data_IF_974067867471
#
_entry.id   IF_974067867471
#
_cell.length_a   1.000
_cell.length_b   1.000
_cell.length_c   1.000
_cell.angle_alpha   90.00
_cell.angle_beta   90.00
_cell.angle_gamma   90.00
#
_symmetry.space_group_name_H-M   'P 1'
#
loop_
_entity.id
_entity.type
_entity.pdbx_description
1 polymer ?
#
# COMPACT_ATOMS: atom_id res chain seq x y z
N UNK A 1 -5.19 -49.45 -5.64
CA UNK A 1 -5.52 -50.63 -4.35
C UNK A 1 -4.26 -50.13 -3.75
N UNK A 2 -4.38 -49.74 -2.58
CA UNK A 2 -3.04 -49.70 -1.36
C UNK A 2 -3.44 -48.47 -0.26
N UNK A 3 -4.38 -49.32 0.41
CA UNK A 3 -4.38 -48.56 1.55
C UNK A 3 -3.43 -48.41 2.49
N UNK A 4 -3.16 -47.28 3.43
CA UNK A 4 -2.22 -47.50 4.44
C UNK A 4 -2.73 -46.54 5.76
N UNK A 5 -3.42 -47.39 6.45
CA UNK A 5 -4.02 -47.00 7.76
C UNK A 5 -2.78 -46.58 9.26
N UNK A 6 -2.66 -45.36 9.82
CA UNK A 6 -1.85 -45.97 11.33
C UNK A 6 -2.92 -45.39 11.89
N UNK A 7 -2.88 -46.08 13.17
CA UNK A 7 -3.52 -46.04 14.28
C UNK A 7 -4.38 -45.24 14.92
N UNK A 8 -5.54 -45.66 15.83
CA UNK A 8 -5.99 -45.19 17.05
C UNK A 8 -5.18 -44.87 17.52
N UNK A 9 -5.81 -43.05 18.42
CA UNK A 9 -5.30 -43.56 20.06
C UNK A 9 -6.55 -42.48 20.83
N UNK A 10 -7.45 -43.09 21.35
CA UNK A 10 -9.01 -42.47 22.10
C UNK A 10 -8.69 -41.79 23.02
N UNK A 11 -9.93 -40.40 23.31
CA UNK A 11 -10.53 -39.76 24.76
C UNK A 11 -9.62 -38.72 25.23
N UNK A 12 -10.80 -38.08 24.88
CA UNK A 12 -11.58 -37.70 26.55
C UNK A 12 -11.79 -36.30 26.16
N UNK A 13 -13.10 -35.82 26.50
CA UNK A 13 -13.33 -34.36 27.03
C UNK A 13 -13.30 -33.06 26.00
N UNK A 14 -14.29 -33.04 25.02
CA UNK A 14 -14.15 -31.90 24.61
C UNK A 14 -15.17 -30.67 25.42
N UNK A 15 -14.41 -29.86 26.07
CA UNK A 15 -15.06 -29.01 27.06
C UNK A 15 -14.75 -27.92 25.95
N UNK A 16 -15.95 -27.40 25.44
CA UNK A 16 -16.25 -25.77 26.01
C UNK A 16 -14.64 -24.45 25.59
N UNK A 17 -14.91 -24.44 24.06
CA UNK A 17 -14.19 -23.71 23.87
C UNK A 17 -14.32 -22.84 22.38
N UNK A 18 -15.18 -21.34 23.20
CA UNK A 18 -15.75 -20.78 22.02
C UNK A 18 -15.43 -20.24 20.70
N UNK A 19 -16.66 -20.73 19.56
CA UNK A 19 -16.72 -19.82 18.45
C UNK A 19 -16.78 -18.69 18.53
N UNK A 20 -15.54 -17.72 19.58
CA UNK A 20 -15.68 -16.76 19.21
C UNK A 20 -15.42 -16.00 17.74
N UNK A 21 -16.92 -15.81 17.10
CA UNK A 21 -17.14 -15.16 16.10
C UNK A 21 -15.80 -14.34 15.52
N UNK A 22 -14.92 -14.16 14.85
CA UNK A 22 -13.59 -13.83 14.38
C UNK A 22 -14.25 -12.55 13.53
N UNK A 23 -13.72 -11.42 14.39
CA UNK A 23 -14.40 -10.18 14.26
C UNK A 23 -14.54 -9.84 12.67
N UNK A 24 -14.97 -8.98 12.04
CA UNK A 24 -14.58 -9.35 10.14
C UNK A 24 -13.39 -8.40 9.89
N UNK A 25 -12.99 -7.45 10.40
CA UNK A 25 -11.99 -7.26 10.40
C UNK A 25 -10.38 -8.38 10.47
N UNK A 26 -10.62 -8.75 11.29
CA UNK A 26 -9.72 -10.09 11.32
C UNK A 26 -9.47 -10.99 10.45
N UNK A 27 -11.09 -11.31 9.86
CA UNK A 27 -10.45 -12.53 8.12
C UNK A 27 -10.35 -11.06 7.39
N UNK A 28 -10.67 -9.97 7.33
CA UNK A 28 -9.95 -8.74 6.51
C UNK A 28 -8.80 -9.31 6.05
N UNK A 29 -7.90 -8.98 7.62
CA UNK A 29 -6.50 -8.60 7.36
C UNK A 29 -6.00 -9.74 7.43
N UNK A 30 -6.51 -11.04 7.93
CA UNK A 30 -5.93 -12.37 7.74
C UNK A 30 -5.56 -12.54 5.88
N UNK A 31 -6.61 -12.18 5.24
CA UNK A 31 -6.94 -12.46 3.92
C UNK A 31 -5.94 -11.17 3.27
N UNK A 32 -5.91 -10.16 3.69
CA UNK A 32 -4.69 -9.61 2.93
C UNK A 32 -3.72 -9.57 3.33
N UNK A 33 -2.94 -10.12 4.60
CA UNK A 33 -1.68 -10.87 5.01
C UNK A 33 -1.79 -12.07 3.90
N UNK A 34 -2.38 -13.19 3.59
CA UNK A 34 -2.10 -13.69 2.89
C UNK A 34 -2.07 -13.26 1.09
N UNK A 35 -2.52 -12.78 0.61
CA UNK A 35 -2.32 -11.99 -0.56
C UNK A 35 -0.84 -11.39 -0.54
N UNK A 36 -0.15 -10.50 0.68
CA UNK A 36 1.10 -10.04 0.86
C UNK A 36 2.04 -11.07 1.03
N UNK A 37 1.55 -12.38 1.25
CA UNK A 37 2.78 -13.20 1.66
C UNK A 37 2.99 -14.26 0.43
N UNK A 38 1.97 -14.24 -1.08
CA UNK A 38 1.43 -14.81 -1.90
C UNK A 38 0.87 -16.15 -1.61
N UNK A 39 0.23 -16.16 -0.71
CA UNK A 39 -0.80 -17.51 -0.23
C UNK A 39 -1.94 -17.74 -0.88
N UNK A 40 -2.35 -16.80 -0.97
CA UNK A 40 -3.69 -16.36 -2.14
C UNK A 40 -3.34 -15.14 -2.86
N UNK A 41 -4.15 -15.11 -4.26
CA UNK A 41 -3.94 -14.33 -5.17
C UNK A 41 -5.57 -13.82 -5.21
N UNK A 42 -5.26 -12.22 -5.78
CA UNK A 42 -6.44 -11.71 -6.63
C UNK A 42 -7.63 -12.92 -7.45
N UNK A 43 -8.78 -12.41 -7.26
CA UNK A 43 -9.15 -12.46 -8.40
C UNK A 43 -9.11 -12.43 -9.70
N UNK A 44 -9.04 -13.30 -10.85
CA UNK A 44 -8.57 -12.50 -12.66
C UNK A 44 -6.99 -12.44 -12.39
N UNK A 45 -6.13 -12.81 -11.44
CA UNK A 45 -4.79 -12.65 -11.89
C UNK A 45 -4.22 -10.72 -11.79
N UNK A 46 -5.12 -10.24 -11.13
CA UNK A 46 -5.27 -8.64 -10.57
C UNK A 46 -3.76 -8.64 -10.03
N UNK A 47 -2.82 -7.79 -10.64
CA UNK A 47 -1.56 -7.47 -10.25
C UNK A 47 -1.86 -7.09 -8.64
N UNK A 48 -0.94 -7.53 -7.46
CA UNK A 48 -0.79 -6.63 -6.22
C UNK A 48 0.00 -5.98 -5.84
N UNK A 49 -1.08 -4.62 -6.28
CA UNK A 49 -0.21 -3.17 -6.09
C UNK A 49 -1.11 -2.52 -5.27
N UNK A 50 -0.78 -1.09 -4.41
CA UNK A 50 -1.19 -0.16 -3.91
C UNK A 50 -2.68 0.31 -3.70
N UNK A 51 -2.91 0.60 -4.89
CA UNK A 51 -3.98 1.24 -5.34
C UNK A 51 -5.03 -0.21 -5.66
N UNK A 52 -4.90 -1.16 -6.62
CA UNK A 52 -5.99 -2.30 -5.60
C UNK A 52 -6.02 -2.87 -4.23
N UNK A 53 -5.39 -2.79 -3.34
CA UNK A 53 -5.12 -2.82 -1.79
C UNK A 53 -6.17 -2.11 -1.71
N UNK A 54 -6.12 -0.83 -1.68
CA UNK A 54 -6.77 0.47 -1.14
C UNK A 54 -8.10 0.69 -1.86
N UNK A 55 -8.60 -0.28 -2.57
CA UNK A 55 -10.14 -0.34 -3.51
C UNK A 55 -10.55 -1.85 -2.73
N UNK A 56 -10.08 -2.55 -2.73
CA UNK A 56 -9.95 -3.46 -1.94
C UNK A 56 -10.39 -3.93 -0.58
N UNK A 57 -9.76 -3.13 0.27
CA UNK A 57 -9.02 -3.14 1.77
C UNK A 57 -9.40 -1.91 2.95
N UNK A 58 -9.52 -0.49 1.46
CA UNK A 58 -9.67 0.93 2.18
C UNK A 58 -8.66 1.46 2.50
N UNK A 59 -8.93 2.74 2.64
CA UNK A 59 -7.57 3.63 2.69
C UNK A 59 -6.67 3.22 3.96
N UNK A 60 -7.40 2.60 5.27
CA UNK A 60 -6.36 2.75 6.06
C UNK A 60 -6.05 1.19 6.32
N UNK A 61 -6.02 0.39 5.19
CA UNK A 61 -5.47 -0.66 5.24
C UNK A 61 -4.13 -1.23 5.87
N UNK A 62 -3.29 -0.03 5.80
CA UNK A 62 -2.09 -0.25 6.73
C UNK A 62 -1.83 -0.03 7.88
N UNK A 63 -2.46 0.64 8.31
CA UNK A 63 -2.81 1.11 9.91
C UNK A 63 -3.91 -0.79 10.60
N UNK A 64 -4.53 -0.74 9.90
CA UNK A 64 -5.30 -2.22 10.05
C UNK A 64 -4.50 -3.37 10.39
N UNK A 65 -3.61 -3.62 9.14
CA UNK A 65 -2.92 -4.62 9.09
C UNK A 65 -1.63 -4.34 10.24
N UNK A 66 -0.99 -3.36 10.15
CA UNK A 66 -0.48 -3.33 11.11
C UNK A 66 -0.75 -3.27 12.65
N UNK A 67 -1.61 -3.24 12.69
CA UNK A 67 -2.27 -4.07 14.05
C UNK A 67 -2.76 -4.96 14.35
N UNK A 68 -3.26 -5.91 13.14
CA UNK A 68 -2.93 -7.32 12.80
C UNK A 68 -1.90 -7.92 12.59
N UNK A 69 -0.52 -7.63 12.78
CA UNK A 69 0.63 -7.86 12.97
C UNK A 69 1.06 -7.65 14.37
N UNK A 70 0.26 -7.11 15.14
CA UNK A 70 0.68 -7.65 16.32
C UNK A 70 0.62 -9.29 17.14
N UNK A 71 -0.40 -9.24 16.50
CA UNK A 71 -0.66 -10.98 16.76
C UNK A 71 0.34 -12.24 15.82
N UNK A 72 0.95 -11.82 15.21
CA UNK A 72 1.75 -12.46 14.37
C UNK A 72 3.23 -12.73 14.83
N UNK A 73 3.83 -13.90 14.85
CA UNK A 73 5.03 -14.23 15.30
C UNK A 73 6.08 -13.68 14.62
N UNK A 74 7.00 -13.43 15.33
CA UNK A 74 8.70 -12.30 15.02
C UNK A 74 8.49 -12.46 13.12
N UNK A 75 8.87 -13.92 12.68
CA UNK A 75 9.30 -14.47 11.30
C UNK A 75 7.91 -13.55 10.53
N UNK A 76 6.69 -14.14 10.79
CA UNK A 76 6.03 -13.37 10.11
C UNK A 76 5.54 -11.84 9.99
N UNK A 77 6.03 -11.61 10.99
CA UNK A 77 5.86 -9.91 11.20
C UNK A 77 7.08 -9.11 10.22
N UNK A 78 8.42 -9.84 10.57
CA UNK A 78 9.27 -9.49 9.47
C UNK A 78 9.28 -9.10 7.96
N UNK A 79 8.88 -10.81 7.49
CA UNK A 79 8.15 -11.34 6.12
C UNK A 79 7.18 -9.83 5.82
N UNK A 80 6.32 -9.90 6.66
CA UNK A 80 4.91 -8.87 6.13
C UNK A 80 5.36 -7.40 6.42
N UNK A 81 6.70 -7.28 6.69
CA UNK A 81 6.76 -5.68 7.43
C UNK A 81 7.53 -5.51 5.44
N UNK A 82 8.63 -6.59 5.23
CA UNK A 82 9.09 -6.37 3.91
C UNK A 82 8.34 -6.37 2.64
N UNK A 83 6.96 -6.96 2.83
CA UNK A 83 6.19 -7.25 1.49
C UNK A 83 5.41 -5.23 1.84
N UNK A 84 5.19 -4.94 3.06
CA UNK A 84 4.80 -3.81 2.91
C UNK A 84 5.49 -2.57 2.36
N UNK A 85 6.99 -2.57 2.81
CA UNK A 85 7.81 -1.72 2.09
C UNK A 85 7.87 -1.88 0.66
N UNK A 86 7.68 -3.42 0.14
CA UNK A 86 7.57 -3.46 -1.56
C UNK A 86 6.10 -3.13 -2.32
N UNK A 87 5.30 -3.09 -1.38
CA UNK A 87 3.62 -2.59 -1.76
C UNK A 87 3.88 -1.30 -2.03
N UNK A 88 4.54 -0.24 -1.57
CA UNK A 88 4.52 0.98 -1.37
C UNK A 88 5.10 1.67 -2.76
N UNK A 89 6.58 0.67 -3.06
CA UNK A 89 7.16 1.24 -4.06
C UNK A 89 6.13 1.19 -5.33
N UNK A 90 4.83 0.37 -5.51
CA UNK A 90 3.80 0.42 -6.71
C UNK A 90 3.26 1.13 -6.66
N UNK A 91 2.95 1.81 -5.93
CA UNK A 91 2.27 3.24 -6.23
C UNK A 91 2.88 4.12 -7.14
N UNK A 92 3.94 3.81 -7.33
CA UNK A 92 4.13 4.90 -8.32
C UNK A 92 4.10 4.04 -9.87
N UNK A 93 4.10 4.63 -11.02
CA UNK A 93 3.75 4.06 -12.39
C UNK A 93 5.08 3.61 -12.41
N UNK A 94 5.37 2.75 -13.72
CA UNK A 94 6.58 2.16 -14.72
C UNK A 94 7.23 3.05 -15.07
N UNK A 95 6.74 4.12 -15.39
CA UNK A 95 7.81 5.43 -16.38
C UNK A 95 8.18 6.43 -14.89
N UNK A 96 7.50 6.32 -13.65
CA UNK A 96 8.08 7.33 -12.85
C UNK A 96 8.97 6.21 -11.94
N UNK A 97 9.27 4.97 -11.79
CA UNK A 97 10.19 4.24 -11.32
C UNK A 97 11.41 4.62 -12.13
N UNK A 98 11.37 4.33 -13.08
CA UNK A 98 12.10 4.08 -14.01
C UNK A 98 13.00 5.48 -14.08
N UNK A 99 12.50 6.55 -13.88
CA UNK A 99 12.71 7.76 -13.55
C UNK A 99 13.30 8.30 -11.83
N UNK A 100 12.88 8.15 -11.27
CA UNK A 100 12.85 8.54 -10.31
C UNK A 100 13.68 7.33 -9.13
N UNK A 101 13.50 6.46 -9.72
CA UNK A 101 14.52 5.14 -8.52
C UNK A 101 16.41 4.70 -8.20
N UNK A 102 16.65 5.46 -9.84
CA UNK A 102 18.06 5.02 -10.16
C UNK A 102 19.14 5.22 -9.05
N UNK A 103 18.95 5.85 -7.46
CA UNK A 103 19.45 6.19 -6.47
C UNK A 103 18.92 5.30 -5.69
N UNK A 104 18.21 4.00 -5.88
CA UNK A 104 17.44 2.93 -5.20
C UNK A 104 16.16 3.47 -4.58
N UNK A 105 15.15 2.18 -3.94
CA UNK A 105 13.76 2.52 -3.36
C UNK A 105 13.78 3.37 -2.23
N UNK A 106 15.11 3.70 -1.24
CA UNK A 106 15.25 4.11 -0.07
C UNK A 106 15.10 5.70 -0.42
N UNK A 107 15.38 6.45 -1.79
CA UNK A 107 15.71 6.92 -2.22
C UNK A 107 14.51 8.33 -2.98
N UNK A 108 13.63 6.99 -3.22
CA UNK A 108 12.34 7.12 -4.72
C UNK A 108 11.45 8.25 -4.39
N UNK A 109 11.21 8.47 -3.43
CA UNK A 109 10.34 9.42 -2.03
C UNK A 109 10.44 10.70 -2.62
N UNK A 110 11.62 11.31 -2.23
CA UNK A 110 12.83 12.21 -2.49
C UNK A 110 12.56 12.57 -3.72
N UNK A 111 13.17 11.40 -4.60
CA UNK A 111 13.93 12.15 -5.52
C UNK A 111 11.96 12.10 -6.93
N UNK A 112 10.91 11.21 -6.14
CA UNK A 112 9.59 11.69 -7.28
C UNK A 112 9.49 13.17 -6.57
N UNK A 113 9.42 13.88 -5.79
CA UNK A 113 9.17 14.74 -4.69
C UNK A 113 9.86 15.93 -5.37
N UNK A 114 11.34 15.87 -5.34
CA UNK A 114 12.15 16.83 -6.29
C UNK A 114 11.54 17.13 -7.97
N UNK A 115 11.47 16.33 -8.78
CA UNK A 115 10.92 15.82 -9.58
C UNK A 115 9.61 16.78 -9.90
N UNK A 116 8.48 16.36 -9.17
CA UNK A 116 7.73 16.81 -9.36
C UNK A 116 7.44 18.18 -9.40
N UNK A 117 8.16 18.71 -8.11
CA UNK A 117 8.65 20.56 -7.95
C UNK A 117 9.41 20.50 -9.08
N UNK A 118 10.13 20.37 -10.11
CA UNK A 118 10.89 21.04 -10.83
C UNK A 118 9.83 21.33 -12.06
N UNK A 119 9.59 20.06 -12.65
CA UNK A 119 7.82 19.84 -13.58
C UNK A 119 6.99 21.03 -12.92
N UNK A 120 6.54 21.48 -12.03
CA UNK A 120 5.54 22.34 -11.53
C UNK A 120 6.32 23.83 -11.35
N UNK A 121 7.38 24.06 -11.01
CA UNK A 121 8.03 25.42 -11.28
C UNK A 121 8.60 25.34 -12.52
N UNK A 122 8.45 24.67 -13.71
CA UNK A 122 8.94 25.05 -15.33
C UNK A 122 7.53 25.09 -15.83
N UNK A 123 6.44 24.93 -14.97
CA UNK A 123 5.08 24.73 -15.41
C UNK A 123 4.78 26.15 -14.71
N UNK A 124 4.82 26.10 -13.86
CA UNK A 124 4.72 27.64 -13.53
C UNK A 124 4.93 29.30 -13.95
N UNK A 125 6.22 28.67 -14.53
CA UNK A 125 7.31 29.61 -14.76
C UNK A 125 6.42 30.16 -16.59
N UNK A 126 6.27 29.18 -17.24
CA UNK A 126 5.86 29.05 -18.68
C UNK A 126 4.30 29.57 -19.14
N UNK A 127 3.38 29.41 -17.62
CA UNK A 127 1.55 29.00 -17.99
C UNK A 127 1.40 30.25 -16.85
N UNK A 128 2.19 30.60 -15.75
CA UNK A 128 1.73 31.16 -14.52
C UNK A 128 0.99 30.71 -13.93
N UNK A 129 0.63 31.48 -12.25
CA UNK A 129 -0.03 30.90 -11.45
C UNK A 129 -1.29 30.37 -11.50
N UNK A 130 -2.41 31.05 -12.13
CA UNK A 130 -3.25 30.65 -12.37
C UNK A 130 -3.52 29.60 -12.68
N UNK A 131 -3.01 29.07 -13.90
CA UNK A 131 -2.88 28.14 -15.10
C UNK A 131 -2.59 26.51 -14.34
N UNK A 132 -1.29 26.99 -12.93
CA UNK A 132 -0.77 25.86 -12.59
C UNK A 132 -1.79 25.24 -11.22
N UNK A 133 -2.13 26.49 -10.08
CA UNK A 133 -3.28 26.06 -9.99
C UNK A 133 -4.51 25.12 -10.24
N UNK A 134 -4.63 25.87 -11.24
CA UNK A 134 -6.14 24.81 -11.97
C UNK A 134 -5.46 23.79 -11.86
N UNK A 135 -4.36 23.54 -12.85
CA UNK A 135 -3.99 21.95 -13.43
C UNK A 135 -4.05 21.18 -11.98
N UNK A 136 -3.18 21.24 -10.66
CA UNK A 136 -2.64 21.17 -10.06
C UNK A 136 -4.08 20.57 -9.28
N UNK A 137 -5.16 21.47 -9.34
CA UNK A 137 -6.89 21.25 -8.44
C UNK A 137 -7.31 20.05 -9.10
N UNK A 138 -7.26 19.87 -10.71
CA UNK A 138 -7.59 19.20 -11.72
C UNK A 138 -6.80 17.78 -11.74
N UNK A 139 -5.36 17.33 -11.68
CA UNK A 139 -4.54 16.58 -11.13
C UNK A 139 -5.00 15.55 -9.52
N UNK A 140 -5.19 16.67 -9.17
CA UNK A 140 -5.55 16.54 -7.36
C UNK A 140 -6.93 15.26 -7.16
N UNK A 141 -7.61 15.76 -8.01
CA UNK A 141 -9.29 15.33 -7.86
C UNK A 141 -9.07 13.74 -8.71
N UNK A 142 -8.61 13.70 -9.85
CA UNK A 142 -8.00 12.78 -10.28
C UNK A 142 -7.19 11.49 -9.56
N UNK A 143 -6.00 12.03 -9.19
CA UNK A 143 -5.55 11.21 -7.98
C UNK A 143 -5.60 11.28 -7.25
N UNK A 144 -6.97 11.41 -6.18
CA UNK A 144 -7.84 11.73 -4.84
C UNK A 144 -6.24 12.07 -4.00
N UNK A 145 -5.76 12.95 -4.41
CA UNK A 145 -4.94 13.86 -2.94
C UNK A 145 -5.47 14.79 -2.10
N UNK A 146 -5.34 14.45 -0.93
CA UNK A 146 -5.60 15.30 0.33
C UNK A 146 -5.71 16.93 0.12
N UNK A 147 -6.24 17.80 0.32
CA UNK A 147 -6.03 18.97 0.14
C UNK A 147 -4.96 19.76 0.78
N UNK A 148 -4.63 19.38 1.63
CA UNK A 148 -3.56 19.29 2.61
C UNK A 148 -1.98 19.16 1.80
N UNK A 149 -2.27 17.96 1.01
CA UNK A 149 -0.80 17.70 0.41
C UNK A 149 -1.17 18.40 -1.08
N UNK A 150 -1.51 18.91 -1.44
CA UNK A 150 -2.21 19.69 -2.78
C UNK A 150 -1.46 21.16 -2.05
N UNK A 151 -2.06 21.64 -1.13
CA UNK A 151 -1.43 22.54 -0.63
C UNK A 151 0.21 22.83 -0.45
N UNK A 152 0.56 21.73 0.20
CA UNK A 152 1.88 21.52 0.64
C UNK A 152 2.60 21.59 -0.63
N UNK A 153 1.94 20.94 -1.63
CA UNK A 153 3.03 20.99 -3.45
C UNK A 153 2.94 22.19 -4.03
N UNK A 154 1.90 23.32 -3.80
CA UNK A 154 1.79 24.35 -4.18
C UNK A 154 2.77 25.38 -3.62
N UNK A 155 3.18 24.98 -2.42
CA UNK A 155 3.74 26.32 -1.66
C UNK A 155 5.10 25.82 -2.05
N UNK A 156 5.60 24.39 -2.00
CA UNK A 156 6.41 23.82 -2.45
C UNK A 156 7.43 24.33 -3.54
N UNK A 157 6.49 24.44 -4.99
CA UNK A 157 6.82 24.96 -6.40
C UNK A 157 6.79 26.53 -6.08
N UNK A 158 6.12 27.17 -5.60
CA UNK A 158 6.24 28.85 -4.92
C UNK A 158 7.51 28.93 -4.23
N UNK A 159 7.80 28.21 -3.32
CA UNK A 159 9.11 28.15 -2.99
C UNK A 159 10.09 28.35 -3.44
N UNK A 160 10.36 27.33 -4.36
CA UNK A 160 11.16 26.71 -5.29
C UNK A 160 11.35 28.00 -6.75
N UNK A 161 10.31 28.52 -6.86
CA UNK A 161 9.96 29.45 -8.36
C UNK A 161 10.93 30.97 -7.78
N UNK A 162 10.77 30.76 -7.17
CA UNK A 162 11.21 32.40 -6.35
C UNK A 162 12.96 32.63 -6.55
#
# INVERSE_FOLDING_TARGET
MMRRSFCLLAAAAATTAAASAASPTNTKMSTLYKVLTGELHFKNKVPVKECNIVYQFGEDWESELSAYAKALSAQQKSVLERQMVRLKITRYTVAELSDYCGDGPAHLDASAREANIEQGVAFLKEKGIEAFEKYVAEEAVNANWKPADVKKFIDAVKGKAK
#
